data_IF_545116918082
#
_entry.id   IF_545116918082
#
_cell.length_a   1.000
_cell.length_b   1.000
_cell.length_c   1.000
_cell.angle_alpha   90.00
_cell.angle_beta   90.00
_cell.angle_gamma   90.00
#
_symmetry.space_group_name_H-M   'P 1'
#
loop_
_entity.id
_entity.type
_entity.pdbx_description
1 polymer ?
#
# COMPACT_ATOMS: atom_id res chain seq x y z
N UNK A 1 -31.86 28.18 23.59
CA UNK A 1 -32.25 28.58 22.33
C UNK A 1 -32.07 27.22 21.39
N UNK A 2 -33.04 27.04 20.57
CA UNK A 2 -33.31 25.73 19.72
C UNK A 2 -32.35 25.71 18.34
N UNK A 3 -31.53 25.51 17.31
CA UNK A 3 -30.80 25.65 16.36
C UNK A 3 -32.22 25.68 15.20
N UNK A 4 -31.87 26.22 14.91
CA UNK A 4 -32.90 26.65 13.43
C UNK A 4 -32.23 25.98 12.36
N UNK A 5 -32.48 24.88 12.05
CA UNK A 5 -32.11 24.18 10.78
C UNK A 5 -32.44 24.46 9.18
N UNK A 6 -32.07 25.13 8.35
CA UNK A 6 -32.46 25.32 7.11
C UNK A 6 -33.39 24.06 6.55
N UNK A 7 -33.79 23.72 6.06
CA UNK A 7 -34.54 22.30 5.39
C UNK A 7 -34.03 22.83 4.05
N UNK A 8 -33.61 21.91 3.91
CA UNK A 8 -33.65 21.76 2.05
C UNK A 8 -34.64 21.78 1.43
N UNK A 9 -35.04 22.16 0.17
CA UNK A 9 -36.12 22.28 -0.83
C UNK A 9 -36.58 20.51 -1.47
N UNK A 10 -37.59 20.42 -1.57
CA UNK A 10 -37.54 19.15 -2.04
C UNK A 10 -37.56 18.99 -3.54
N UNK A 11 -37.69 19.83 -4.25
CA UNK A 11 -37.02 19.97 -5.39
C UNK A 11 -35.57 19.56 -5.77
N UNK A 12 -34.85 20.20 -4.30
CA UNK A 12 -33.04 20.27 -4.58
C UNK A 12 -32.65 18.75 -3.76
N UNK A 13 -33.64 18.32 -3.17
CA UNK A 13 -33.61 17.00 -2.55
C UNK A 13 -33.37 15.66 -3.75
N UNK A 14 -34.67 16.15 -4.67
CA UNK A 14 -34.58 15.07 -5.48
C UNK A 14 -33.31 15.01 -6.62
N UNK A 15 -32.59 16.10 -6.78
CA UNK A 15 -31.75 16.97 -7.75
C UNK A 15 -30.60 15.68 -7.26
N UNK A 16 -30.82 16.12 -5.72
CA UNK A 16 -28.83 15.54 -4.99
C UNK A 16 -28.94 14.02 -5.11
N UNK A 17 -30.71 13.39 -4.75
CA UNK A 17 -31.27 11.81 -4.27
C UNK A 17 -30.07 11.08 -4.81
N UNK A 18 -30.36 11.22 -6.76
CA UNK A 18 -28.81 9.85 -7.40
C UNK A 18 -27.71 9.83 -6.88
N UNK A 19 -27.18 10.97 -6.77
CA UNK A 19 -25.82 11.07 -6.16
C UNK A 19 -25.52 10.82 -4.83
N UNK A 20 -26.30 11.67 -3.59
CA UNK A 20 -26.68 10.94 -2.56
C UNK A 20 -26.46 9.08 -2.29
N UNK A 21 -27.52 8.87 -3.03
CA UNK A 21 -27.58 7.29 -3.16
C UNK A 21 -26.55 6.56 -3.69
N UNK A 22 -25.87 6.84 -4.46
CA UNK A 22 -24.55 6.71 -5.02
C UNK A 22 -23.45 6.43 -4.06
N UNK A 23 -23.11 7.52 -3.38
CA UNK A 23 -22.10 7.84 -2.27
C UNK A 23 -22.58 6.95 -1.41
N UNK A 24 -23.88 7.25 -0.63
CA UNK A 24 -24.36 6.53 0.58
C UNK A 24 -24.01 4.94 0.25
N UNK A 25 -24.65 3.94 -1.00
CA UNK A 25 -23.87 2.66 -1.36
C UNK A 25 -22.21 2.64 -1.89
N UNK A 26 -21.14 3.56 -1.96
CA UNK A 26 -19.72 3.81 -1.85
C UNK A 26 -19.52 3.60 -0.42
N UNK A 27 -20.02 4.46 0.47
CA UNK A 27 -19.45 4.49 1.62
C UNK A 27 -20.10 2.98 2.28
N UNK A 28 -21.17 2.31 1.99
CA UNK A 28 -21.33 1.26 2.62
C UNK A 28 -20.55 0.28 2.08
N UNK A 29 -20.27 0.45 1.02
CA UNK A 29 -19.41 -0.50 0.39
C UNK A 29 -17.75 -0.42 0.87
N UNK A 30 -17.22 1.02 0.93
CA UNK A 30 -16.28 1.07 2.13
C UNK A 30 -15.86 0.92 3.15
N UNK A 31 -17.20 0.58 3.78
CA UNK A 31 -17.52 0.35 5.30
C UNK A 31 -17.25 -1.21 5.84
N UNK A 32 -17.88 -2.09 4.57
CA UNK A 32 -17.51 -3.46 4.69
C UNK A 32 -15.93 -3.93 4.42
N UNK A 33 -15.39 -4.46 5.49
CA UNK A 33 -13.99 -5.14 5.63
C UNK A 33 -14.13 -6.31 4.63
N UNK A 34 -14.45 -6.26 3.41
CA UNK A 34 -14.28 -7.78 2.57
C UNK A 34 -13.52 -8.79 2.77
N UNK A 35 -12.40 -8.08 3.50
CA UNK A 35 -10.88 -8.81 3.28
C UNK A 35 -10.69 -9.62 4.29
N UNK A 36 -11.86 -9.22 5.85
CA UNK A 36 -11.89 -10.17 6.81
C UNK A 36 -12.87 -11.40 6.54
N UNK A 37 -13.86 -11.05 5.66
CA UNK A 37 -14.82 -12.29 5.52
C UNK A 37 -14.67 -13.13 4.11
N UNK A 38 -13.44 -12.92 3.46
CA UNK A 38 -13.05 -13.64 2.47
C UNK A 38 -13.05 -14.79 2.53
N UNK A 39 -12.56 -15.65 3.66
CA UNK A 39 -11.88 -17.21 3.85
C UNK A 39 -13.74 -17.80 3.65
N UNK A 40 -14.18 -17.06 4.68
CA UNK A 40 -15.58 -17.54 5.28
C UNK A 40 -17.11 -17.50 4.29
N UNK A 41 -16.88 -16.67 3.69
CA UNK A 41 -17.97 -16.58 2.51
C UNK A 41 -17.48 -16.34 0.93
N UNK A 42 -16.40 -15.71 0.42
CA UNK A 42 -16.19 -16.16 -0.89
C UNK A 42 -15.73 -17.40 -1.24
N UNK A 43 -14.79 -18.69 -0.61
CA UNK A 43 -14.84 -19.39 -0.92
C UNK A 43 -16.74 -20.80 -1.05
N UNK A 44 -16.84 -20.54 -0.17
CA UNK A 44 -18.19 -21.33 -0.43
C UNK A 44 -19.27 -20.85 -1.26
N UNK A 45 -19.34 -19.11 -1.50
CA UNK A 45 -19.87 -18.97 -2.30
C UNK A 45 -19.55 -19.13 -4.08
N UNK A 46 -18.20 -19.49 -4.16
CA UNK A 46 -17.46 -19.39 -5.75
C UNK A 46 -17.67 -21.17 -6.02
N UNK A 47 -17.93 -21.98 -4.57
CA UNK A 47 -17.87 -23.48 -4.59
C UNK A 47 -19.53 -23.60 -5.27
N UNK A 48 -19.95 -22.79 -4.48
CA UNK A 48 -21.55 -22.88 -4.35
C UNK A 48 -22.19 -22.45 -6.65
N UNK A 49 -21.31 -21.61 -6.70
CA UNK A 49 -21.75 -21.09 -8.39
C UNK A 49 -21.09 -21.98 -9.08
N UNK A 50 -19.79 -22.62 -8.78
CA UNK A 50 -19.84 -23.72 -9.68
C UNK A 50 -20.19 -24.69 -10.01
N UNK A 51 -20.77 -25.06 -8.77
CA UNK A 51 -21.41 -26.65 -8.64
C UNK A 51 -23.25 -25.76 -9.71
N UNK A 52 -23.78 -24.70 -9.08
CA UNK A 52 -24.95 -24.10 -10.16
C UNK A 52 -24.93 -24.52 -11.33
N UNK A 53 -23.51 -23.95 -11.72
CA UNK A 53 -22.99 -23.77 -13.61
C UNK A 53 -22.94 -25.12 -13.98
N UNK A 54 -22.26 -26.12 -13.44
CA UNK A 54 -22.33 -27.57 -13.32
C UNK A 54 -23.60 -28.08 -13.36
N UNK A 55 -24.53 -27.83 -12.75
CA UNK A 55 -26.21 -28.41 -12.77
C UNK A 55 -27.04 -28.32 -13.99
N UNK A 56 -26.80 -27.17 -14.37
CA UNK A 56 -27.24 -25.81 -15.15
C UNK A 56 -27.41 -26.66 -16.56
N UNK A 57 -25.86 -27.00 -16.62
CA UNK A 57 -24.90 -27.53 -17.73
C UNK A 57 -25.39 -28.88 -17.85
N UNK A 58 -25.65 -29.61 -16.59
CA UNK A 58 -25.43 -30.98 -16.99
C UNK A 58 -27.57 -30.96 -17.58
N UNK A 59 -28.19 -30.21 -16.64
CA UNK A 59 -29.71 -30.36 -17.15
C UNK A 59 -29.79 -29.90 -18.36
N UNK A 60 -28.88 -29.09 -19.13
CA UNK A 60 -28.82 -28.89 -20.73
C UNK A 60 -28.18 -29.91 -21.60
N UNK A 61 -27.11 -30.76 -20.99
CA UNK A 61 -27.08 -31.85 -22.02
C UNK A 61 -27.79 -33.23 -21.77
N UNK A 62 -28.72 -32.92 -20.87
CA UNK A 62 -29.92 -34.36 -20.63
C UNK A 62 -30.86 -33.69 -21.07
N UNK A 63 -31.52 -32.24 -21.42
CA UNK A 63 -32.63 -32.04 -22.40
C UNK A 63 -31.85 -32.68 -23.69
N UNK A 64 -30.79 -31.98 -23.95
CA UNK A 64 -30.46 -32.29 -25.92
C UNK A 64 -30.08 -32.86 -26.04
N UNK A 65 -30.76 -34.70 -25.50
CA UNK A 65 -30.59 -36.02 -26.11
C UNK A 65 -31.84 -35.73 -27.18
N UNK A 66 -31.15 -36.02 -28.29
CA UNK A 66 -31.83 -36.07 -29.02
C UNK A 66 -31.11 -37.37 -29.89
N UNK A 67 -32.03 -38.68 -30.14
CA UNK A 67 -30.98 -40.16 -30.59
C UNK A 67 -30.82 -39.38 -32.13
N UNK A 68 -30.01 -38.64 -32.31
CA UNK A 68 -29.74 -38.28 -33.81
C UNK A 68 -28.38 -38.16 -34.32
N UNK A 69 -27.97 -39.08 -34.83
CA UNK A 69 -26.28 -39.29 -35.37
C UNK A 69 -24.92 -39.38 -34.96
N UNK A 70 -24.09 -39.91 -35.00
CA UNK A 70 -22.97 -39.62 -34.33
C UNK A 70 -22.03 -38.48 -35.12
N UNK A 71 -22.30 -36.97 -34.21
CA UNK A 71 -20.95 -36.26 -34.32
C UNK A 71 -20.27 -35.88 -34.20
N UNK A 72 -19.53 -37.20 -33.52
CA UNK A 72 -18.22 -37.37 -33.80
C UNK A 72 -17.31 -37.44 -34.66
N UNK A 73 -17.76 -37.40 -36.26
CA UNK A 73 -16.74 -37.45 -37.01
C UNK A 73 -17.57 -36.45 -38.58
N UNK A 74 -18.28 -35.45 -38.22
CA UNK A 74 -18.17 -34.33 -39.03
C UNK A 74 -17.90 -33.03 -38.97
N UNK A 75 -17.06 -33.06 -39.70
CA UNK A 75 -15.50 -31.35 -39.77
C UNK A 75 -16.41 -30.66 -40.64
N UNK A 76 -17.38 -30.69 -41.33
CA UNK A 76 -18.20 -29.77 -42.38
C UNK A 76 -18.97 -28.80 -41.95
N UNK A 77 -19.33 -28.95 -40.33
CA UNK A 77 -20.25 -27.82 -40.37
C UNK A 77 -19.29 -26.78 -39.22
N UNK A 78 -18.90 -25.64 -40.40
CA UNK A 78 -18.60 -24.49 -39.51
C UNK A 78 -19.04 -24.05 -38.52
N UNK A 79 -18.84 -24.07 -36.94
CA UNK A 79 -19.31 -23.36 -36.10
C UNK A 79 -19.70 -22.46 -35.89
N UNK A 80 -20.81 -21.90 -35.92
CA UNK A 80 -20.92 -20.70 -36.61
C UNK A 80 -21.81 -20.38 -34.78
N UNK A 81 -21.41 -19.31 -34.42
CA UNK A 81 -22.29 -19.40 -32.44
C UNK A 81 -23.42 -19.11 -32.75
N UNK A 82 -24.10 -19.12 -34.19
CA UNK A 82 -25.41 -19.01 -33.78
C UNK A 82 -26.04 -20.63 -34.11
N UNK A 83 -25.62 -20.92 -34.50
CA UNK A 83 -25.60 -22.52 -34.54
C UNK A 83 -25.28 -23.68 -33.52
N UNK A 84 -24.77 -23.44 -32.27
CA UNK A 84 -24.52 -23.72 -31.14
C UNK A 84 -26.09 -24.10 -30.36
N UNK A 85 -26.32 -25.57 -30.28
CA UNK A 85 -27.45 -25.90 -29.69
C UNK A 85 -27.80 -25.31 -28.38
N UNK A 86 -26.97 -24.06 -27.59
CA UNK A 86 -27.59 -23.63 -26.28
C UNK A 86 -27.86 -22.14 -26.95
N UNK A 87 -28.05 -22.03 -28.44
CA UNK A 87 -28.70 -20.65 -29.17
C UNK A 87 -29.92 -20.95 -29.89
N UNK A 88 -29.81 -22.40 -29.65
CA UNK A 88 -31.50 -22.80 -30.45
C UNK A 88 -32.56 -22.61 -30.26
N UNK A 89 -33.40 -22.14 -31.18
CA UNK A 89 -34.99 -22.04 -30.64
C UNK A 89 -35.64 -23.25 -29.95
N UNK A 90 -35.82 -23.31 -28.62
CA UNK A 90 -36.57 -24.41 -28.01
C UNK A 90 -37.74 -23.61 -27.13
N UNK A 91 -38.69 -23.21 -27.49
CA UNK A 91 -39.31 -21.56 -27.58
C UNK A 91 -39.83 -21.92 -25.79
N UNK A 92 -39.48 -23.10 -24.93
CA UNK A 92 -39.77 -22.98 -23.52
C UNK A 92 -39.35 -21.26 -22.83
N UNK A 93 -40.46 -20.97 -21.83
CA UNK A 93 -39.81 -20.09 -21.14
C UNK A 93 -38.56 -20.41 -19.79
N UNK A 94 -38.54 -21.49 -19.56
CA UNK A 94 -37.97 -22.21 -18.69
C UNK A 94 -36.56 -22.49 -19.12
N UNK A 95 -36.22 -23.10 -20.60
CA UNK A 95 -35.20 -22.79 -21.46
C UNK A 95 -34.52 -21.67 -21.68
N UNK A 96 -34.90 -20.85 -21.98
CA UNK A 96 -34.87 -18.98 -21.76
C UNK A 96 -34.29 -18.38 -20.94
N UNK A 97 -35.23 -18.33 -19.31
CA UNK A 97 -34.45 -18.17 -17.83
C UNK A 97 -33.18 -19.13 -17.32
N UNK A 98 -33.24 -20.08 -18.10
CA UNK A 98 -31.93 -21.33 -18.02
C UNK A 98 -30.66 -20.68 -18.54
N UNK A 99 -30.48 -20.72 -20.02
CA UNK A 99 -29.67 -19.68 -20.85
C UNK A 99 -29.48 -18.65 -20.21
N UNK A 100 -30.29 -17.09 -19.51
CA UNK A 100 -30.30 -16.09 -18.85
C UNK A 100 -29.38 -16.00 -17.74
N UNK A 101 -29.55 -17.05 -17.27
CA UNK A 101 -28.80 -17.44 -15.71
C UNK A 101 -27.51 -17.75 -15.79
N UNK A 102 -27.31 -18.22 -17.14
CA UNK A 102 -26.04 -19.07 -17.19
C UNK A 102 -25.18 -17.84 -18.18
N UNK A 103 -24.90 -16.65 -18.86
CA UNK A 103 -25.08 -15.61 -18.83
C UNK A 103 -24.59 -14.71 -17.97
N UNK A 104 -25.64 -14.52 -16.66
CA UNK A 104 -25.40 -13.82 -15.40
C UNK A 104 -24.01 -14.39 -14.60
N UNK A 105 -24.10 -15.85 -14.41
CA UNK A 105 -23.07 -16.54 -13.75
C UNK A 105 -21.72 -16.10 -15.11
N UNK A 106 -21.82 -16.43 -15.86
CA UNK A 106 -20.61 -16.33 -16.83
C UNK A 106 -20.03 -14.99 -16.66
N UNK A 107 -20.90 -13.69 -16.94
CA UNK A 107 -20.76 -12.04 -16.61
C UNK A 107 -19.81 -11.74 -15.59
N UNK A 108 -20.55 -12.74 -13.97
CA UNK A 108 -19.98 -12.80 -12.81
C UNK A 108 -18.93 -12.81 -12.88
N UNK A 109 -18.56 -14.14 -13.51
CA UNK A 109 -16.90 -14.60 -13.39
C UNK A 109 -16.19 -13.89 -14.27
N UNK A 110 -16.88 -13.05 -15.28
CA UNK A 110 -15.08 -12.07 -16.14
C UNK A 110 -15.40 -11.03 -15.19
N UNK A 111 -16.20 -10.63 -14.69
CA UNK A 111 -16.00 -9.46 -13.91
C UNK A 111 -15.11 -9.61 -12.84
N UNK A 112 -15.01 -10.37 -11.85
CA UNK A 112 -14.28 -10.90 -11.17
C UNK A 112 -12.70 -11.24 -11.61
N UNK A 113 -12.75 -12.01 -12.39
CA UNK A 113 -11.28 -12.46 -13.83
C UNK A 113 -10.72 -11.28 -13.36
N UNK A 114 -11.39 -9.88 -14.24
CA UNK A 114 -10.95 -8.41 -14.79
C UNK A 114 -10.83 -7.45 -13.58
N UNK A 115 -11.25 -7.88 -12.36
CA UNK A 115 -11.21 -7.32 -10.93
C UNK A 115 -9.76 -7.58 -10.58
N UNK A 116 -9.50 -9.22 -10.32
CA UNK A 116 -8.53 -9.69 -9.92
C UNK A 116 -7.21 -9.47 -11.27
N UNK A 117 -7.21 -9.45 -12.14
CA UNK A 117 -6.00 -9.11 -13.15
C UNK A 117 -5.90 -7.64 -13.31
N UNK A 118 -6.68 -6.50 -12.97
CA UNK A 118 -6.24 -5.31 -13.63
C UNK A 118 -6.82 -4.23 -11.93
N UNK A 119 -6.47 -5.02 -11.00
CA UNK A 119 -6.45 -3.73 -9.52
C UNK A 119 -5.36 -3.64 -8.92
N UNK A 120 -4.91 -2.17 -9.31
CA UNK A 120 -3.48 -2.06 -8.84
C UNK A 120 -3.30 -1.36 -8.00
N UNK A 121 -2.28 -0.99 -7.10
CA UNK A 121 -2.10 0.27 -5.95
C UNK A 121 -1.24 1.20 -6.57
N UNK A 122 -1.26 2.51 -6.37
CA UNK A 122 0.00 3.17 -7.08
C UNK A 122 0.80 3.55 -5.82
N UNK A 123 1.83 3.73 -4.75
CA UNK A 123 2.72 4.07 -3.99
C UNK A 123 3.77 4.94 -4.57
N UNK A 124 3.69 6.09 -3.65
CA UNK A 124 4.70 7.44 -4.25
C UNK A 124 5.93 7.29 -3.57
N UNK A 125 6.58 7.52 -3.70
CA UNK A 125 8.20 7.15 -2.99
C UNK A 125 8.84 8.68 -3.13
N UNK A 126 9.50 8.93 -2.16
CA UNK A 126 10.15 10.56 -1.91
C UNK A 126 11.37 10.75 -1.79
N UNK A 127 11.89 11.55 -2.10
CA UNK A 127 13.49 11.67 -1.65
C UNK A 127 14.25 10.52 -1.85
N UNK A 128 14.42 9.90 -3.37
CA UNK A 128 15.19 8.93 -3.75
C UNK A 128 15.86 8.98 -5.18
N UNK A 129 17.11 8.90 -5.31
CA UNK A 129 18.01 9.55 -6.86
C UNK A 129 17.50 8.49 -7.89
N UNK A 130 17.89 7.01 -7.03
CA UNK A 130 17.98 5.82 -7.78
C UNK A 130 16.89 4.80 -7.37
N UNK A 131 16.00 4.41 -7.78
CA UNK A 131 15.16 2.89 -7.25
C UNK A 131 15.55 1.54 -8.37
N UNK A 132 15.53 0.09 -7.75
CA UNK A 132 16.02 -0.98 -7.83
C UNK A 132 15.09 -1.29 -9.50
N UNK A 133 15.64 -1.31 -10.82
CA UNK A 133 15.38 -1.73 -11.88
C UNK A 133 14.27 -2.67 -11.90
N UNK A 134 12.67 -2.21 -11.16
CA UNK A 134 11.84 -2.96 -11.49
C UNK A 134 11.15 -2.43 -12.60
N UNK A 135 10.26 -3.22 -13.64
CA UNK A 135 9.75 -1.75 -14.61
C UNK A 135 8.24 -1.67 -14.35
N UNK A 136 8.00 -1.66 -12.95
CA UNK A 136 6.84 -1.09 -12.40
C UNK A 136 7.17 0.25 -11.47
N UNK A 137 8.05 0.80 -11.49
CA UNK A 137 8.41 1.77 -10.93
C UNK A 137 8.72 2.91 -12.18
N UNK A 138 7.81 4.06 -12.20
CA UNK A 138 8.04 4.85 -13.13
C UNK A 138 8.40 6.23 -12.46
N UNK A 139 9.34 7.10 -12.54
CA UNK A 139 9.87 8.68 -12.44
C UNK A 139 8.67 9.67 -12.98
N UNK A 140 7.65 9.99 -11.64
CA UNK A 140 6.52 11.02 -11.99
C UNK A 140 7.38 12.63 -11.65
N UNK A 141 7.47 13.41 -12.81
CA UNK A 141 7.45 14.71 -12.22
C UNK A 141 6.06 15.73 -12.45
N UNK A 142 6.19 16.30 -11.40
CA UNK A 142 4.66 17.15 -11.35
C UNK A 142 4.57 17.60 -12.81
N UNK A 143 3.29 17.63 -13.21
CA UNK A 143 2.84 18.22 -14.74
C UNK A 143 2.82 20.12 -14.04
N UNK A 144 3.47 20.49 -14.97
CA UNK A 144 3.44 22.26 -14.62
C UNK A 144 2.62 22.66 -15.43
N UNK A 145 1.68 23.74 -14.46
CA UNK A 145 0.46 24.31 -15.08
C UNK A 145 1.27 25.33 -16.22
N UNK A 146 0.95 25.96 -16.97
CA UNK A 146 1.32 27.04 -18.60
C UNK A 146 1.70 28.09 -17.46
N UNK A 147 0.85 28.26 -16.43
CA UNK A 147 1.66 29.64 -15.69
C UNK A 147 2.81 29.54 -14.91
N UNK A 148 3.38 28.28 -14.56
CA UNK A 148 4.12 27.39 -13.66
C UNK A 148 5.41 27.59 -14.40
N UNK A 149 5.03 27.26 -15.86
CA UNK A 149 6.23 27.36 -16.61
C UNK A 149 6.92 28.95 -17.19
N UNK A 150 5.60 29.58 -17.15
CA UNK A 150 5.44 30.96 -17.76
C UNK A 150 6.34 31.72 -16.54
N UNK A 151 6.45 31.24 -15.35
CA UNK A 151 6.93 31.87 -13.91
C UNK A 151 8.66 31.75 -13.74
N UNK A 152 8.23 30.16 -14.51
CA UNK A 152 10.17 29.75 -14.09
C UNK A 152 11.13 30.24 -15.51
N UNK A 153 10.10 30.62 -16.31
CA UNK A 153 10.97 30.97 -17.54
C UNK A 153 11.67 32.87 -17.07
N UNK A 154 10.82 33.27 -16.58
CA UNK A 154 10.98 34.67 -16.02
C UNK A 154 11.71 34.57 -14.66
N UNK A 155 11.68 33.84 -14.30
CA UNK A 155 13.04 33.50 -12.32
C UNK A 155 13.47 32.05 -12.69
N UNK A 156 14.51 32.00 -13.38
CA UNK A 156 15.13 30.43 -13.69
C UNK A 156 15.82 29.92 -12.42
N UNK A 157 16.14 30.98 -11.03
CA UNK A 157 17.22 30.67 -10.30
C UNK A 157 17.54 29.62 -8.68
N UNK A 158 16.07 28.56 -9.00
CA UNK A 158 15.93 28.16 -7.85
C UNK A 158 16.05 26.83 -8.83
N UNK A 159 17.23 26.43 -8.90
CA UNK A 159 17.30 24.97 -8.88
C UNK A 159 17.26 23.70 -7.96
N UNK A 160 17.26 24.10 -6.77
CA UNK A 160 17.46 23.09 -5.32
C UNK A 160 16.05 22.73 -5.11
N UNK A 161 14.96 23.30 -5.75
CA UNK A 161 13.84 22.85 -5.29
C UNK A 161 12.99 22.47 -6.02
N UNK A 162 13.88 22.71 -7.78
CA UNK A 162 13.46 21.38 -8.86
C UNK A 162 13.48 19.69 -8.24
N UNK A 163 14.45 19.29 -7.29
CA UNK A 163 14.12 17.83 -7.05
C UNK A 163 13.73 17.39 -6.34
N UNK A 164 12.55 18.46 -5.42
CA UNK A 164 11.33 18.57 -4.28
C UNK A 164 10.26 18.14 -4.95
N UNK A 165 10.25 18.30 -6.10
CA UNK A 165 9.04 17.66 -6.75
C UNK A 165 9.47 16.91 -7.75
N UNK A 166 9.96 16.11 -7.81
CA UNK A 166 9.72 14.90 -8.38
C UNK A 166 9.59 13.11 -7.06
N UNK A 167 8.58 12.92 -7.95
CA UNK A 167 8.83 11.68 -7.40
C UNK A 167 8.40 10.01 -7.74
N UNK A 168 8.76 9.18 -6.83
CA UNK A 168 8.80 7.66 -8.12
C UNK A 168 7.34 7.61 -7.64
N UNK A 169 6.49 6.85 -8.63
CA UNK A 169 5.38 6.44 -8.73
C UNK A 169 5.97 4.54 -9.30
N UNK A 170 5.25 3.99 -7.73
CA UNK A 170 5.39 2.22 -8.21
C UNK A 170 4.42 1.91 -7.74
N UNK A 171 3.48 1.53 -9.16
CA UNK A 171 2.14 0.47 -9.26
C UNK A 171 2.57 -1.08 -8.97
N UNK A 172 1.86 -1.06 -8.25
CA UNK A 172 1.75 -2.32 -7.61
C UNK A 172 0.48 -3.34 -8.09
N UNK A 173 0.63 -4.50 -8.39
CA UNK A 173 -0.48 -5.73 -8.51
C UNK A 173 -0.97 -5.86 -6.83
N UNK A 174 -1.92 -5.21 -6.60
CA UNK A 174 -2.93 -5.84 -5.26
C UNK A 174 -4.35 -5.76 -5.37
N UNK A 175 -4.51 -7.75 -5.69
CA UNK A 175 -6.13 -7.97 -5.78
C UNK A 175 -6.42 -8.02 -4.09
N UNK A 176 -7.18 -8.18 -4.04
CA UNK A 176 -8.30 -7.99 -2.75
C UNK A 176 -8.51 -9.42 -1.94
N UNK A 177 -8.06 -9.84 -1.05
CA UNK A 177 -8.62 -11.08 -0.38
C UNK A 177 -9.69 -11.54 -0.70
N UNK A 178 -11.08 -10.77 -0.74
CA UNK A 178 -12.08 -11.55 -1.37
C UNK A 178 -12.23 -11.56 -2.70
N UNK A 179 -11.82 -11.05 -3.58
CA UNK A 179 -11.64 -11.39 -4.94
C UNK A 179 -10.70 -12.37 -5.37
N UNK A 180 -9.44 -12.31 -4.79
CA UNK A 180 -8.56 -13.49 -4.96
C UNK A 180 -9.27 -15.39 -4.33
N UNK A 181 -9.79 -14.90 -3.19
CA UNK A 181 -10.32 -16.35 -3.07
C UNK A 181 -11.40 -16.57 -4.12
N UNK A 182 -12.13 -15.99 -4.08
CA UNK A 182 -13.47 -16.21 -5.06
C UNK A 182 -12.86 -16.78 -6.66
N UNK A 183 -11.86 -15.73 -7.25
CA UNK A 183 -11.14 -16.40 -8.31
C UNK A 183 -10.86 -17.56 -8.07
N UNK A 184 -9.97 -17.99 -7.27
CA UNK A 184 -9.49 -19.61 -7.00
C UNK A 184 -10.78 -20.55 -6.80
N UNK A 185 -11.80 -20.50 -6.00
CA UNK A 185 -12.72 -21.08 -6.22
C UNK A 185 -13.81 -21.41 -6.89
N UNK A 186 -13.78 -19.85 -7.92
CA UNK A 186 -14.95 -19.92 -9.18
C UNK A 186 -13.85 -19.51 -10.17
N UNK A 187 -12.93 -20.05 -10.99
CA UNK A 187 -11.92 -20.02 -11.63
C UNK A 187 -12.51 -20.02 -12.94
N UNK A 188 -12.34 -18.84 -13.72
CA UNK A 188 -12.48 -18.98 -15.02
C UNK A 188 -12.51 -20.15 -15.89
N UNK A 189 -11.24 -20.52 -15.67
CA UNK A 189 -10.63 -21.99 -16.29
C UNK A 189 -11.84 -22.90 -15.94
N UNK A 190 -12.26 -23.47 -15.49
CA UNK A 190 -13.55 -24.74 -15.01
C UNK A 190 -14.83 -24.30 -15.57
N UNK A 191 -15.29 -22.86 -15.63
CA UNK A 191 -16.55 -22.68 -16.80
C UNK A 191 -16.06 -22.75 -18.01
N UNK A 192 -15.16 -21.78 -18.64
CA UNK A 192 -14.51 -22.64 -19.66
C UNK A 192 -14.34 -23.51 -20.31
N UNK A 193 -14.43 -25.09 -19.39
CA UNK A 193 -13.90 -26.19 -19.36
C UNK A 193 -14.93 -26.67 -19.60
N UNK A 194 -15.85 -26.62 -18.69
CA UNK A 194 -17.23 -27.21 -19.24
C UNK A 194 -18.47 -26.20 -19.88
N UNK A 195 -17.73 -25.05 -20.76
CA UNK A 195 -18.24 -24.57 -21.82
C UNK A 195 -17.63 -25.79 -22.91
N UNK A 196 -16.41 -25.95 -23.47
CA UNK A 196 -16.00 -26.46 -24.66
C UNK A 196 -15.38 -28.30 -24.04
N UNK A 197 -16.51 -28.62 -23.64
CA UNK A 197 -16.42 -29.87 -22.75
C UNK A 197 -16.83 -30.77 -23.95
N UNK A 198 -16.75 -30.71 -25.34
CA UNK A 198 -16.95 -32.01 -26.01
C UNK A 198 -15.34 -32.04 -26.69
N UNK A 199 -14.80 -33.31 -26.27
CA UNK A 199 -13.82 -33.50 -27.25
C UNK A 199 -13.72 -33.00 -28.81
N UNK A 200 -12.19 -32.39 -28.91
CA UNK A 200 -12.27 -31.83 -29.76
C UNK A 200 -10.73 -30.98 -29.64
N UNK A 201 -10.36 -30.57 -30.70
CA UNK A 201 -9.08 -29.85 -31.22
C UNK A 201 -9.08 -28.81 -30.18
N UNK A 202 -10.25 -28.00 -30.12
CA UNK A 202 -9.96 -26.87 -29.39
C UNK A 202 -9.92 -26.89 -27.96
N UNK A 203 -9.96 -28.96 -27.46
CA UNK A 203 -9.81 -28.66 -25.87
C UNK A 203 -8.47 -28.80 -25.67
N UNK A 204 -7.57 -28.42 -26.87
CA UNK A 204 -5.89 -28.31 -26.42
C UNK A 204 -5.59 -26.92 -26.42
N UNK A 205 -6.45 -26.42 -27.22
CA UNK A 205 -6.03 -24.64 -27.52
C UNK A 205 -6.76 -24.60 -25.98
N UNK A 206 -8.05 -24.91 -25.60
CA UNK A 206 -7.88 -24.70 -24.11
C UNK A 206 -6.75 -25.11 -23.13
N UNK A 207 -6.32 -26.32 -22.96
CA UNK A 207 -5.03 -26.70 -22.35
C UNK A 207 -3.96 -26.03 -22.11
N UNK A 208 -3.63 -24.93 -23.40
CA UNK A 208 -2.46 -24.45 -23.52
C UNK A 208 -2.72 -23.15 -23.41
N UNK A 209 -4.34 -22.63 -23.37
CA UNK A 209 -4.07 -21.08 -23.01
C UNK A 209 -4.40 -21.31 -21.43
N UNK A 210 -4.50 -22.03 -20.72
CA UNK A 210 -4.41 -22.15 -19.52
C UNK A 210 -3.74 -22.55 -18.41
N UNK A 211 -2.29 -23.07 -19.27
CA UNK A 211 -1.29 -23.47 -18.65
C UNK A 211 -0.76 -22.19 -19.14
N UNK A 212 -0.91 -21.25 -20.24
CA UNK A 212 -0.55 -19.53 -20.50
C UNK A 212 -0.70 -18.74 -19.32
N UNK A 213 -2.16 -18.74 -18.86
CA UNK A 213 -2.74 -17.68 -18.01
C UNK A 213 -2.16 -18.47 -16.54
N UNK A 214 -1.80 -19.62 -16.43
CA UNK A 214 -1.15 -20.07 -14.82
C UNK A 214 0.56 -19.59 -14.75
N UNK A 215 1.08 -19.86 -15.69
CA UNK A 215 2.60 -19.46 -15.96
C UNK A 215 2.55 -17.51 -15.93
N UNK A 216 1.57 -17.21 -16.36
CA UNK A 216 1.79 -15.36 -16.25
C UNK A 216 1.21 -14.92 -15.04
N UNK A 217 -0.23 -15.62 -14.53
CA UNK A 217 -0.46 -15.40 -13.16
C UNK A 217 0.96 -15.83 -11.76
N UNK A 218 1.16 -16.62 -12.14
CA UNK A 218 2.22 -17.18 -10.66
C UNK A 218 3.69 -16.90 -11.06
N UNK A 219 4.25 -16.46 -12.39
CA UNK A 219 5.36 -16.56 -12.73
C UNK A 219 5.56 -15.17 -12.90
N UNK A 220 4.77 -14.64 -13.80
CA UNK A 220 5.41 -12.73 -13.75
C UNK A 220 4.77 -11.90 -13.24
N UNK A 221 3.53 -12.30 -12.41
CA UNK A 221 3.23 -11.08 -12.13
C UNK A 221 3.16 -11.66 -10.46
N UNK A 222 3.26 -12.51 -9.85
CA UNK A 222 3.62 -13.25 -8.18
C UNK A 222 4.48 -12.64 -8.28
N UNK A 223 5.57 -13.24 -8.79
CA UNK A 223 7.22 -13.01 -8.34
C UNK A 223 7.25 -11.51 -8.32
N UNK A 224 6.90 -10.81 -9.61
CA UNK A 224 6.73 -9.13 -9.58
C UNK A 224 6.24 -8.69 -8.54
N UNK A 225 5.43 -8.97 -7.94
CA UNK A 225 4.85 -8.56 -6.69
C UNK A 225 5.49 -9.12 -5.55
N UNK A 226 6.17 -10.01 -5.24
CA UNK A 226 7.01 -9.95 -4.37
C UNK A 226 8.40 -8.90 -4.72
N UNK A 227 9.06 -9.11 -5.36
CA UNK A 227 9.98 -7.78 -5.92
C UNK A 227 9.49 -6.40 -5.43
N UNK A 228 7.87 -6.20 -6.16
CA UNK A 228 7.79 -4.34 -5.43
C UNK A 228 7.53 -5.00 -3.97
N UNK A 229 7.33 -5.37 -3.71
CA UNK A 229 6.91 -5.32 -2.20
C UNK A 229 8.01 -5.42 -1.37
N UNK A 230 8.97 -6.29 -1.17
CA UNK A 230 10.59 -6.14 -0.95
C UNK A 230 11.07 -4.65 -0.78
N UNK A 231 10.66 -4.03 -2.17
CA UNK A 231 11.46 -2.40 -2.11
C UNK A 231 10.57 -1.45 -1.11
N UNK A 232 9.16 -1.57 -1.11
CA UNK A 232 8.35 -0.98 -0.18
C UNK A 232 8.67 -1.19 0.95
N UNK A 233 8.83 -2.61 1.69
CA UNK A 233 9.37 -2.33 2.80
C UNK A 233 10.75 -1.76 3.41
N UNK A 234 11.56 -2.61 1.99
CA UNK A 234 13.23 -1.74 2.32
C UNK A 234 12.81 -0.30 2.79
N UNK A 235 11.97 0.69 1.68
CA UNK A 235 11.89 1.66 1.72
C UNK A 235 10.94 2.53 3.31
N UNK A 236 10.15 1.60 3.47
CA UNK A 236 10.00 2.35 5.35
C UNK A 236 10.09 1.75 5.75
N UNK A 237 11.34 0.79 6.48
CA UNK A 237 12.54 1.02 7.13
C UNK A 237 13.29 1.66 7.02
N UNK A 238 13.92 2.38 5.60
CA UNK A 238 14.66 3.16 5.71
C UNK A 238 14.40 4.86 6.47
N UNK A 239 13.04 4.94 5.59
CA UNK A 239 12.63 6.00 6.50
C UNK A 239 11.90 6.44 7.62
N UNK A 240 11.67 4.98 8.09
CA UNK A 240 11.95 4.74 9.94
C UNK A 240 13.18 4.71 10.29
N UNK A 241 13.84 4.24 9.93
CA UNK A 241 15.17 4.21 10.74
C UNK A 241 15.96 6.20 10.69
N UNK A 242 15.66 7.15 9.24
CA UNK A 242 16.17 8.10 9.49
C UNK A 242 15.19 9.11 10.06
N UNK A 243 13.61 8.58 10.16
CA UNK A 243 12.98 9.72 10.81
C UNK A 243 12.94 9.82 12.39
N UNK A 244 12.79 8.10 12.87
CA UNK A 244 12.58 7.88 14.38
C UNK A 244 13.91 7.00 15.07
N UNK A 245 15.02 6.33 14.73
CA UNK A 245 15.65 5.85 14.88
C UNK A 245 16.99 6.79 15.09
N UNK A 246 17.80 7.16 13.54
CA UNK A 246 19.26 7.93 13.64
C UNK A 246 19.07 9.34 14.49
N UNK A 247 17.93 10.12 14.33
CA UNK A 247 17.45 10.87 15.73
C UNK A 247 17.94 11.04 17.03
N UNK A 248 17.48 9.40 17.34
CA UNK A 248 17.52 9.69 19.04
C UNK A 248 18.80 8.95 19.40
N UNK A 249 19.36 7.74 18.39
CA UNK A 249 20.70 7.29 18.63
C UNK A 249 22.01 8.01 18.24
N UNK A 250 22.03 9.25 17.53
CA UNK A 250 22.72 10.00 17.74
C UNK A 250 22.70 11.63 17.81
N UNK A 251 21.73 11.35 18.96
CA UNK A 251 22.53 12.65 19.81
C UNK A 251 23.54 13.01 20.50
N UNK A 252 24.00 14.29 20.01
CA UNK A 252 24.89 14.68 20.66
C UNK A 252 24.77 15.04 22.27
N UNK A 253 25.61 14.64 23.28
CA UNK A 253 25.31 14.25 24.63
C UNK A 253 26.19 15.26 25.25
N UNK A 254 25.81 16.34 25.80
CA UNK A 254 26.69 16.80 26.68
C UNK A 254 27.00 16.84 28.04
N UNK A 255 28.26 16.51 28.48
CA UNK A 255 28.05 16.20 30.19
C UNK A 255 28.17 17.13 30.95
N UNK A 256 27.05 18.17 32.19
CA UNK A 256 27.00 19.06 32.64
C UNK A 256 27.03 18.49 34.34
N UNK A 257 27.72 19.64 34.96
CA UNK A 257 27.83 19.16 36.32
C UNK A 257 27.05 20.51 36.93
N UNK A 258 26.26 20.22 38.07
CA UNK A 258 25.89 21.48 38.53
C UNK A 258 25.57 21.04 40.19
N UNK A 259 26.46 22.03 40.47
CA UNK A 259 26.39 21.57 41.96
C UNK A 259 25.45 22.32 43.11
N UNK A 260 24.98 22.10 43.46
CA UNK A 260 23.53 21.76 44.61
C UNK A 260 23.82 22.55 45.80
N UNK A 261 25.20 22.64 46.15
CA UNK A 261 25.37 22.80 47.48
C UNK A 261 25.35 24.15 48.37
N UNK A 262 24.91 24.89 47.65
CA UNK A 262 24.06 26.30 48.24
C UNK A 262 22.66 26.71 48.00
N UNK A 263 21.66 25.93 47.81
CA UNK A 263 20.41 25.80 47.70
C UNK A 263 19.90 26.83 46.46
N UNK A 264 18.51 26.91 46.26
CA UNK A 264 17.87 27.52 45.18
C UNK A 264 18.45 29.04 45.30
N UNK A 265 18.68 29.84 46.03
CA UNK A 265 18.69 31.11 46.04
C UNK A 265 20.16 31.56 45.87
N UNK A 266 21.73 30.70 45.73
CA UNK A 266 22.66 30.89 44.93
C UNK A 266 22.55 30.62 43.49
N UNK A 267 23.35 31.14 42.80
CA UNK A 267 23.76 31.32 41.16
C UNK A 267 24.40 30.02 40.78
N UNK A 268 23.79 28.95 41.04
CA UNK A 268 24.60 27.72 40.50
C UNK A 268 25.53 27.61 39.48
N UNK A 269 27.04 28.08 39.47
CA UNK A 269 27.72 27.84 38.52
C UNK A 269 27.43 26.29 37.21
N UNK A 270 26.90 26.36 36.30
CA UNK A 270 26.76 25.43 35.48
C UNK A 270 27.93 25.27 35.08
N UNK A 271 28.53 23.93 35.23
CA UNK A 271 30.07 23.52 34.19
C UNK A 271 29.62 22.64 33.48
N UNK A 272 30.17 23.00 32.02
CA UNK A 272 29.81 22.18 30.77
C UNK A 272 31.10 21.53 30.42
N UNK A 273 30.90 20.63 30.28
CA UNK A 273 31.90 19.51 30.01
C UNK A 273 32.22 19.79 28.10
N UNK A 274 33.36 19.70 27.69
CA UNK A 274 32.92 18.99 26.15
C UNK A 274 32.27 17.43 25.86
N UNK A 275 31.65 17.04 25.10
CA UNK A 275 30.77 15.97 24.67
C UNK A 275 32.28 15.09 25.01
N UNK A 276 32.26 14.24 26.33
CA UNK A 276 33.19 13.50 26.48
C UNK A 276 33.35 12.15 25.00
N UNK A 277 34.77 11.93 24.62
CA UNK A 277 34.25 10.65 23.76
C UNK A 277 34.04 9.49 25.29
N UNK A 278 33.04 8.95 24.47
CA UNK A 278 32.52 7.67 25.21
C UNK A 278 33.21 6.80 25.47
N UNK A 279 33.63 6.68 26.84
CA UNK A 279 34.91 5.54 26.88
C UNK A 279 33.83 4.37 26.98
N UNK A 280 34.00 3.54 26.84
CA UNK A 280 33.44 2.00 27.53
C UNK A 280 34.26 1.61 28.88
N UNK A 281 33.59 2.78 29.84
CA UNK A 281 33.69 2.54 31.03
C UNK A 281 32.55 1.65 31.66
N UNK A 282 32.56 0.63 32.29
CA UNK A 282 31.71 -0.21 33.35
C UNK A 282 31.97 0.37 34.71
N UNK A 283 30.81 0.72 35.08
CA UNK A 283 30.87 0.93 36.54
C UNK A 283 30.31 -0.48 37.09
N UNK A 284 30.88 -1.46 38.28
CA UNK A 284 29.86 -1.94 38.92
C UNK A 284 29.85 -1.47 40.27
N UNK A 285 29.17 -2.00 41.13
CA UNK A 285 28.64 -1.69 42.75
C UNK A 285 28.69 -2.68 43.00
N UNK A 286 29.94 -2.98 44.13
CA UNK A 286 29.76 -3.86 45.14
C UNK A 286 28.78 -3.85 46.39
N UNK A 287 28.83 -5.37 46.50
CA UNK A 287 27.83 -5.14 47.87
C UNK A 287 27.63 -3.89 48.78
N UNK A 288 28.42 -3.07 49.09
CA UNK A 288 29.05 -2.47 50.13
C UNK A 288 28.40 -1.33 49.78
N UNK A 289 28.48 -0.92 48.32
CA UNK A 289 28.05 0.11 47.77
C UNK A 289 29.24 1.06 47.50
N UNK A 290 30.33 0.11 47.38
CA UNK A 290 31.77 0.35 46.71
C UNK A 290 31.43 0.25 45.01
N UNK A 291 32.28 1.60 44.59
CA UNK A 291 31.99 1.63 43.13
C UNK A 291 33.38 1.47 42.49
N UNK A 292 33.40 0.48 41.51
CA UNK A 292 34.68 -0.06 40.43
C UNK A 292 34.40 0.45 39.38
N UNK A 293 35.57 0.54 38.74
CA UNK A 293 35.76 1.30 37.23
C UNK A 293 36.64 0.68 36.13
N UNK A 294 35.72 -0.29 35.23
CA UNK A 294 36.69 -1.14 34.21
C UNK A 294 36.89 -0.39 33.03
N UNK A 295 37.98 -0.39 32.46
CA UNK A 295 38.22 0.02 30.93
C UNK A 295 38.14 -1.03 30.28
N UNK A 296 37.12 -1.43 29.30
CA UNK A 296 37.35 -2.34 28.19
C UNK A 296 38.20 -2.04 26.93
N UNK A 297 39.62 -2.76 27.03
CA UNK A 297 40.02 -2.54 25.62
C UNK A 297 40.77 -3.58 25.10
N UNK A 298 40.44 -4.42 23.75
CA UNK A 298 41.31 -5.19 23.16
C UNK A 298 41.05 -6.25 23.77
N UNK A 299 39.41 -6.58 24.24
CA UNK A 299 38.64 -7.87 24.64
C UNK A 299 39.14 -8.39 26.31
N UNK A 300 39.50 -7.15 26.50
CA UNK A 300 39.71 -7.52 28.15
C UNK A 300 39.50 -6.18 29.51
N UNK A 301 38.90 -6.60 30.17
CA UNK A 301 38.77 -5.68 31.24
C UNK A 301 39.88 -5.12 32.01
N UNK A 302 40.65 -3.93 32.20
CA UNK A 302 41.43 -3.57 33.15
C UNK A 302 40.81 -2.27 33.87
N UNK A 303 41.53 -2.56 35.28
CA UNK A 303 40.77 -2.03 36.68
C UNK A 303 41.27 -0.40 36.50
N UNK A 304 40.26 0.30 36.29
CA UNK A 304 41.27 2.00 37.00
C UNK A 304 41.12 2.39 38.15
N UNK A 305 42.36 2.14 38.63
CA UNK A 305 42.37 2.62 39.89
C UNK A 305 42.21 4.20 39.99
N UNK A 306 41.15 4.82 40.66
CA UNK A 306 40.60 6.03 41.10
C UNK A 306 41.42 7.09 41.55
N UNK A 307 41.98 7.78 39.88
CA UNK A 307 42.23 8.75 39.15
C UNK A 307 40.89 9.31 38.96
N UNK A 308 41.31 11.06 39.68
CA UNK A 308 40.19 11.98 39.02
C UNK A 308 40.71 12.38 37.31
N UNK A 309 39.66 11.72 36.38
CA UNK A 309 39.59 12.00 34.89
C UNK A 309 39.37 13.41 34.95
N UNK A 310 40.24 14.09 34.75
CA UNK A 310 40.64 15.67 34.19
C UNK A 310 39.57 15.53 32.94
N UNK A 311 38.32 15.93 33.38
CA UNK A 311 37.10 16.09 32.47
C UNK A 311 38.09 17.94 31.25
N UNK A 312 37.90 17.84 30.19
CA UNK A 312 38.50 19.06 29.61
C UNK A 312 37.17 19.58 29.88
N UNK A 313 37.32 20.75 30.44
CA UNK A 313 35.98 21.83 30.50
C UNK A 313 36.35 22.67 29.22
N UNK A 314 34.45 22.48 28.59
CA UNK A 314 34.65 23.14 27.39
C UNK A 314 34.61 24.42 27.40
N UNK A 315 35.81 24.71 26.31
CA UNK A 315 36.55 26.63 26.37
C UNK A 315 35.15 27.06 26.06
N UNK A 316 33.97 26.81 25.27
CA UNK A 316 32.67 27.45 25.30
C UNK A 316 31.53 26.54 26.25
N UNK A 317 31.72 27.61 27.82
CA UNK A 317 30.15 27.59 28.65
C UNK A 317 29.88 29.00 28.03
N UNK A 318 28.28 28.28 27.43
CA UNK A 318 27.38 29.70 27.72
C UNK A 318 27.59 30.21 28.42
N UNK A 319 27.97 31.74 28.72
CA UNK A 319 27.86 32.61 29.40
C UNK A 319 26.52 33.29 29.81
N UNK A 320 25.56 32.63 30.42
CA UNK A 320 24.31 33.16 30.87
C UNK A 320 24.21 34.90 30.45
N UNK A 321 24.23 35.14 29.53
CA UNK A 321 23.97 36.67 28.84
C UNK A 321 22.06 36.07 29.27
N UNK A 322 21.37 37.18 29.92
CA UNK A 322 20.21 37.67 30.31
C UNK A 322 19.31 38.21 29.34
N UNK A 323 19.68 37.52 27.66
CA UNK A 323 19.11 37.85 26.82
C UNK A 323 18.15 36.59 26.44
N UNK A 324 16.85 36.34 26.57
CA UNK A 324 15.75 35.48 25.99
C UNK A 324 16.14 35.44 25.17
N UNK A 325 16.64 34.94 23.99
CA UNK A 325 16.41 34.41 22.83
C UNK A 325 15.76 32.87 22.64
N UNK A 326 14.25 33.03 22.61
CA UNK A 326 13.79 31.85 22.13
C UNK A 326 14.25 31.77 20.58
N UNK A 327 14.35 30.56 20.55
CA UNK A 327 14.60 29.73 19.56
C UNK A 327 15.65 29.42 18.99
N UNK A 328 16.33 28.71 19.19
CA UNK A 328 17.04 27.68 18.35
C UNK A 328 15.83 26.73 17.50
N UNK A 329 15.84 27.32 16.19
CA UNK A 329 14.82 26.25 15.59
C UNK A 329 15.55 25.15 15.50
N UNK A 330 14.75 23.81 15.88
CA UNK A 330 15.36 22.60 15.34
C UNK A 330 15.48 22.85 13.82
N UNK A 331 16.51 21.94 13.24
CA UNK A 331 16.30 21.45 11.79
C UNK A 331 15.40 21.12 11.07
N UNK A 332 14.10 21.09 12.08
CA UNK A 332 12.80 20.72 11.09
C UNK A 332 11.86 21.83 11.46
N UNK A 333 11.67 23.16 11.93
CA UNK A 333 11.48 24.15 12.21
C UNK A 333 10.92 25.37 10.85
N UNK A 334 12.17 24.98 10.28
CA UNK A 334 12.01 25.53 9.04
C UNK A 334 11.27 25.51 7.58
N UNK A 335 9.89 24.43 7.90
CA UNK A 335 9.33 24.19 6.93
C UNK A 335 7.91 24.79 6.58
N UNK A 336 7.89 25.26 7.93
CA UNK A 336 6.09 26.23 7.73
C UNK A 336 6.82 27.54 8.15
N UNK A 337 6.19 28.88 7.81
CA UNK A 337 5.50 29.99 7.72
C UNK A 337 6.11 31.20 6.75
N UNK A 338 4.76 31.31 5.57
CA UNK A 338 4.75 32.29 5.11
C UNK A 338 3.73 32.31 3.83
N UNK A 339 2.66 32.56 3.04
CA UNK A 339 2.00 34.05 3.53
C UNK A 339 0.39 33.85 3.40
N UNK A 340 0.36 34.49 3.87
CA UNK A 340 -1.44 34.72 4.51
C UNK A 340 -1.18 36.03 4.40
N UNK A 341 -2.44 37.10 3.96
CA UNK A 341 -2.62 38.21 3.94
C UNK A 341 -1.11 39.65 3.08
N UNK A 342 -1.92 40.04 1.82
CA UNK A 342 -2.46 40.94 1.67
C UNK A 342 -3.72 40.85 0.58
N UNK A 343 -4.96 41.09 0.39
CA UNK A 343 -5.77 42.49 0.95
C UNK A 343 -5.99 43.04 -0.07
N UNK A 344 -7.30 43.52 -0.47
CA UNK A 344 -7.45 44.62 -1.21
C UNK A 344 -7.51 44.93 -2.54
N UNK A 345 -7.84 44.57 -3.79
CA UNK A 345 -8.95 45.58 -4.42
C UNK A 345 -10.18 44.30 -5.06
#
# INVERSE_FOLDING_TARGET
>A
MKKIIRKQSLISRIKSFPLDFLLALNEQRELIDWDSYSETIAIPLGIVLTLIYFFIRLYQDFIDIEPSRNRYFNYDESFMISNSPYFGENSSVLTAFISSSEWLIFIINIVNSLIFFFKTKKYSIYNKEIISSTTSARKVTRRKSLLEILYEYFYPDEEDEKNLDSYWELKIWNPSKFSTYLFVSFSPFNILFLYFSRSSFKNLVFLSSTSFILYFVIVERFLKLIKDRKIIFQETFDEYERKFVKPKLSIQKREVAIDATKGPSYSNSIQCFSPGRTERLFKYHDYKGQESVEKFNHGEFTPLKKQPINLRKSLLTPVRSKSFSTNNPSPLSNKRLYKSSHDLH
#
